data_IF_715643837617
#
_entry.id   IF_715643837617
#
_cell.length_a   1.000
_cell.length_b   1.000
_cell.length_c   1.000
_cell.angle_alpha   90.00
_cell.angle_beta   90.00
_cell.angle_gamma   90.00
#
_symmetry.space_group_name_H-M   'P 1'
#
loop_
_entity.id
_entity.type
_entity.pdbx_description
1 polymer ?
#
# COMPACT_ATOMS: atom_id res chain seq x y z
N UNK A 1 -12.05 -0.84 35.99
CA UNK A 1 -12.43 -1.69 34.46
C UNK A 1 -11.99 -0.25 33.99
N UNK A 2 -10.78 -0.27 32.62
CA UNK A 2 -10.12 0.48 31.87
C UNK A 2 -10.66 0.64 31.00
N UNK A 3 -10.68 2.09 30.61
CA UNK A 3 -11.68 2.79 29.49
C UNK A 3 -11.00 2.14 28.32
N UNK A 4 -11.61 1.53 27.28
CA UNK A 4 -10.92 1.38 25.82
C UNK A 4 -10.04 2.74 25.53
N UNK A 5 -8.96 2.23 24.75
CA UNK A 5 -8.28 2.97 23.96
C UNK A 5 -8.27 3.10 22.44
N UNK A 6 -8.46 3.66 21.90
CA UNK A 6 -8.27 3.99 20.62
C UNK A 6 -6.52 3.71 20.07
N UNK A 7 -6.66 2.58 19.24
CA UNK A 7 -5.07 2.66 18.72
C UNK A 7 -5.02 2.84 16.72
N UNK A 8 -4.13 3.34 16.59
CA UNK A 8 -3.85 4.14 14.99
C UNK A 8 -2.89 3.44 14.61
N UNK A 9 -2.60 2.45 14.00
CA UNK A 9 -1.33 1.97 13.39
C UNK A 9 -0.93 1.62 11.99
N UNK A 10 -0.31 2.85 11.38
CA UNK A 10 -0.10 2.68 10.50
C UNK A 10 1.37 2.35 9.99
N UNK A 11 1.91 1.39 9.59
CA UNK A 11 3.09 0.70 8.86
C UNK A 11 3.05 0.63 7.38
N UNK A 12 4.52 0.09 6.97
CA UNK A 12 4.70 -0.64 5.71
C UNK A 12 4.29 -2.55 5.68
N UNK A 13 4.25 -3.23 6.64
CA UNK A 13 3.57 -4.14 6.62
C UNK A 13 4.03 -4.75 8.10
N UNK A 14 2.74 -5.36 8.53
CA UNK A 14 2.37 -6.54 9.40
C UNK A 14 1.24 -7.84 9.37
N UNK A 15 1.67 -8.69 9.64
CA UNK A 15 1.30 -10.30 9.48
C UNK A 15 -0.36 -9.85 10.51
N UNK A 16 -1.32 -9.92 9.53
CA UNK A 16 -2.70 -10.10 10.19
C UNK A 16 -3.13 -11.01 10.41
N UNK A 17 -3.98 -11.31 11.41
CA UNK A 17 -4.97 -12.68 12.02
C UNK A 17 -5.65 -13.17 11.38
N UNK A 18 -5.86 -12.05 9.94
CA UNK A 18 -6.65 -12.62 8.74
C UNK A 18 -5.67 -13.34 7.81
N UNK A 19 -4.44 -13.71 8.07
CA UNK A 19 -3.48 -13.95 7.20
C UNK A 19 -3.31 -13.02 5.80
N UNK A 20 -3.72 -11.83 6.10
CA UNK A 20 -3.38 -10.57 4.95
C UNK A 20 -2.31 -9.54 5.58
N UNK A 21 -1.88 -8.92 4.54
CA UNK A 21 -0.63 -7.59 5.23
C UNK A 21 -1.43 -6.85 5.84
N UNK A 22 -1.39 -6.32 6.90
CA UNK A 22 -1.95 -5.12 7.76
C UNK A 22 -1.35 -4.22 7.63
N UNK A 23 -1.29 -2.89 7.82
CA UNK A 23 -0.45 -1.20 7.87
C UNK A 23 -1.14 0.06 8.21
N UNK A 24 -2.51 -0.23 7.98
CA UNK A 24 -3.46 0.79 7.99
C UNK A 24 -4.91 1.11 8.81
N UNK A 25 -4.43 0.05 10.00
CA UNK A 25 -5.79 -0.19 11.01
C UNK A 25 -5.93 0.60 12.36
N UNK A 26 -7.10 0.36 12.57
CA UNK A 26 -7.68 1.31 13.61
C UNK A 26 -7.63 -0.18 14.65
N UNK A 27 -7.96 0.22 15.69
CA UNK A 27 -8.32 -0.66 16.96
C UNK A 27 -8.58 -0.22 18.12
N UNK A 28 -9.79 -1.24 18.92
CA UNK A 28 -9.77 -0.83 20.04
C UNK A 28 -9.18 -1.70 21.04
N UNK A 29 -8.17 -1.50 21.87
CA UNK A 29 -7.48 -2.17 23.29
C UNK A 29 -8.13 -1.59 24.22
N UNK A 30 -8.21 -2.78 25.18
CA UNK A 30 -9.39 -2.89 26.69
C UNK A 30 -8.42 -4.14 27.25
N UNK A 31 -7.93 -4.51 28.46
CA UNK A 31 -8.02 -6.01 29.19
C UNK A 31 -6.93 -6.27 28.57
N UNK A 32 -5.48 -6.05 28.05
CA UNK A 32 -5.17 -6.89 27.03
C UNK A 32 -5.21 -7.33 25.75
N UNK A 33 -6.23 -7.22 25.77
CA UNK A 33 -7.37 -7.57 24.06
C UNK A 33 -7.45 -6.37 23.42
N UNK A 34 -6.84 -6.90 22.29
CA UNK A 34 -7.52 -5.49 21.02
C UNK A 34 -8.57 -6.36 20.16
N UNK A 35 -9.12 -5.26 19.57
CA UNK A 35 -10.31 -5.81 18.63
C UNK A 35 -10.07 -4.61 17.04
N UNK A 36 -9.96 -5.01 15.99
CA UNK A 36 -9.70 -4.70 14.62
C UNK A 36 -11.53 -3.88 14.74
N UNK A 37 -11.43 -2.50 14.43
CA UNK A 37 -12.51 -1.77 14.34
C UNK A 37 -12.23 -0.81 13.04
N UNK A 38 -11.59 -0.97 12.20
CA UNK A 38 -11.53 -0.25 11.32
C UNK A 38 -9.99 -0.26 9.91
N UNK A 39 -10.18 -0.70 9.14
CA UNK A 39 -8.86 -0.34 8.13
C UNK A 39 -8.77 0.03 6.75
N UNK A 40 -7.85 0.75 6.58
CA UNK A 40 -7.88 0.78 4.85
C UNK A 40 -8.33 -0.62 3.95
N UNK A 41 -8.94 -0.09 2.31
CA UNK A 41 -9.53 -1.02 1.73
C UNK A 41 -8.30 -2.16 1.54
N UNK A 42 -8.84 -3.13 1.22
CA UNK A 42 -7.48 -4.01 0.99
C UNK A 42 -7.34 -3.85 -0.62
N UNK A 43 -5.88 -3.77 -1.28
CA UNK A 43 -5.58 -3.90 -2.44
C UNK A 43 -4.55 -5.35 -2.91
N UNK A 44 -4.16 -6.04 -3.65
CA UNK A 44 -3.78 -6.90 -3.93
C UNK A 44 -2.25 -6.51 -3.59
N UNK A 45 -1.68 -7.55 -3.01
CA UNK A 45 -0.37 -7.53 -2.80
C UNK A 45 0.67 -8.32 -3.90
N UNK A 46 1.11 -7.41 -4.57
CA UNK A 46 1.65 -9.02 -5.76
C UNK A 46 3.14 -8.74 -5.50
N UNK A 47 3.67 -9.34 -6.08
CA UNK A 47 5.44 -9.34 -6.70
C UNK A 47 6.19 -9.60 -5.20
N UNK A 48 5.71 -9.87 -4.06
CA UNK A 48 6.01 -9.91 -2.91
C UNK A 48 7.18 -8.54 -2.65
N UNK A 49 8.17 -8.94 -1.90
CA UNK A 49 9.40 -8.02 -1.71
C UNK A 49 9.74 -7.19 -2.75
N UNK A 50 9.28 -7.09 -4.23
CA UNK A 50 9.50 -6.26 -5.13
C UNK A 50 8.66 -4.88 -5.07
N UNK A 51 7.60 -4.84 -4.43
CA UNK A 51 6.35 -3.91 -4.58
C UNK A 51 6.48 -3.11 -3.46
N UNK A 52 7.01 -2.70 -1.99
CA UNK A 52 7.85 -2.19 -1.40
C UNK A 52 8.95 -1.31 -1.71
N UNK A 53 9.46 -2.20 -2.79
CA UNK A 53 10.92 -1.53 -3.13
C UNK A 53 10.71 -0.27 -4.75
N UNK A 54 9.46 -0.63 -5.47
CA UNK A 54 8.69 -0.81 -6.21
C UNK A 54 7.23 0.26 -6.57
N UNK A 55 7.50 1.40 -5.90
CA UNK A 55 6.01 2.27 -5.83
C UNK A 55 5.42 2.24 -6.80
N UNK A 56 5.62 1.95 -8.17
CA UNK A 56 4.90 1.96 -9.29
C UNK A 56 4.47 0.81 -9.16
N UNK A 57 4.80 -0.31 -8.79
CA UNK A 57 3.70 -1.92 -8.73
C UNK A 57 2.51 -1.58 -7.46
N UNK A 58 2.63 -1.01 -6.03
CA UNK A 58 1.66 -0.12 -5.99
C UNK A 58 0.61 0.82 -6.54
N UNK A 59 1.14 1.51 -7.41
CA UNK A 59 0.33 2.50 -7.45
C UNK A 59 -0.56 1.79 -8.76
N UNK A 60 0.06 1.24 -9.63
CA UNK A 60 -0.81 -0.34 -10.21
C UNK A 60 -1.95 -0.92 -9.85
N UNK A 61 -1.29 -1.50 -8.63
CA UNK A 61 -2.18 -2.36 -7.87
C UNK A 61 -3.75 -1.57 -7.17
N UNK A 62 -3.08 -0.35 -6.83
CA UNK A 62 -4.43 0.17 -5.84
C UNK A 62 -5.37 0.51 -6.87
N UNK A 63 -4.84 1.32 -7.99
CA UNK A 63 -5.86 1.48 -8.97
C UNK A 63 -6.71 0.47 -9.67
N UNK A 64 -6.03 -0.46 -9.54
CA UNK A 64 -6.75 -1.48 -10.26
C UNK A 64 -8.08 -1.82 -9.20
N UNK A 65 -7.59 -1.54 -8.04
CA UNK A 65 -8.94 -1.92 -6.47
C UNK A 65 -9.75 -1.13 -6.82
N UNK A 66 -9.41 0.23 -7.10
CA UNK A 66 -10.70 1.03 -7.44
C UNK A 66 -11.11 1.60 -8.69
N UNK A 67 -11.26 0.72 -9.67
CA UNK A 67 -11.19 0.19 -10.99
C UNK A 67 -11.44 1.87 -12.06
N UNK A 68 -9.87 2.17 -11.51
CA UNK A 68 -9.35 3.75 -12.40
C UNK A 68 -8.87 3.11 -13.64
N UNK A 69 -8.84 4.24 -14.39
CA UNK A 69 -7.90 3.78 -15.08
C UNK A 69 -6.34 3.47 -14.72
N UNK A 70 -5.59 2.67 -15.90
CA UNK A 70 -4.23 2.36 -15.54
C UNK A 70 -3.26 2.65 -16.61
N UNK A 71 -3.54 2.89 -17.99
CA UNK A 71 -3.19 3.12 -19.03
C UNK A 71 -1.92 4.00 -19.40
N UNK A 72 -2.00 5.07 -18.80
CA UNK A 72 -1.22 5.85 -17.95
C UNK A 72 0.23 5.72 -17.06
N UNK A 73 0.12 4.59 -16.77
CA UNK A 73 1.02 3.84 -16.12
C UNK A 73 1.95 3.13 -16.66
N UNK A 74 1.54 2.46 -17.87
CA UNK A 74 2.13 2.00 -19.24
C UNK A 74 3.42 1.88 -19.11
N UNK A 75 4.14 3.49 -19.63
CA UNK A 75 5.28 4.07 -19.77
C UNK A 75 6.11 4.09 -18.77
N UNK A 76 5.96 3.79 -17.67
CA UNK A 76 6.62 3.41 -15.98
C UNK A 76 6.88 1.76 -15.96
N UNK A 77 6.44 1.21 -16.92
CA UNK A 77 6.72 -0.51 -17.12
C UNK A 77 7.46 -0.96 -18.67
N UNK A 78 8.70 -2.03 -18.34
CA UNK A 78 9.03 -2.65 -19.68
C UNK A 78 7.58 -3.03 -20.43
N UNK A 79 7.65 -3.06 -21.43
CA UNK A 79 6.12 -4.21 -21.97
C UNK A 79 6.09 -5.53 -21.44
N UNK A 80 7.28 -6.50 -21.03
CA UNK A 80 6.90 -7.76 -20.31
C UNK A 80 6.26 -7.35 -19.32
N UNK A 81 7.00 -6.62 -18.58
CA UNK A 81 6.16 -6.22 -16.72
C UNK A 81 4.93 -5.36 -17.25
N UNK A 82 4.47 -4.83 -18.16
CA UNK A 82 3.15 -4.29 -17.71
C UNK A 82 1.86 -5.69 -18.22
N UNK A 83 2.20 -6.58 -19.28
CA UNK A 83 1.85 -7.43 -19.47
C UNK A 83 1.55 -8.92 -18.34
N UNK A 84 2.42 -8.79 -17.77
CA UNK A 84 2.67 -10.07 -16.75
C UNK A 84 2.20 -9.26 -15.52
N UNK A 85 2.11 -8.35 -15.11
CA UNK A 85 1.76 -7.49 -13.78
C UNK A 85 0.46 -7.29 -14.19
N UNK A 86 -0.04 -6.90 -15.18
CA UNK A 86 -2.26 -7.21 -15.62
C UNK A 86 -2.59 -8.24 -15.41
N UNK A 87 -1.35 -9.48 -15.99
CA UNK A 87 -2.08 -10.23 -15.90
C UNK A 87 -2.28 -11.06 -14.27
N UNK A 88 -1.48 -10.68 -14.18
CA UNK A 88 -1.10 -11.10 -11.79
C UNK A 88 -2.50 -10.48 -11.61
N UNK A 89 -2.63 -9.53 -11.74
CA UNK A 89 -4.03 -8.75 -11.05
C UNK A 89 -5.41 -9.43 -11.20
N UNK A 90 -5.33 -9.76 -12.57
CA UNK A 90 -6.80 -10.86 -12.70
C UNK A 90 -6.54 -11.77 -12.11
N UNK A 91 -5.46 -12.35 -11.37
CA UNK A 91 -5.39 -13.80 -11.13
C UNK A 91 -5.98 -13.83 -9.39
N UNK A 92 -7.19 -14.76 -9.18
CA UNK A 92 -7.73 -14.62 -8.04
C UNK A 92 -6.83 -15.57 -6.66
N UNK A 93 -7.01 -15.32 -5.36
CA UNK A 93 -5.87 -15.70 -3.97
C UNK A 93 -4.83 -15.19 -3.96
N UNK A 94 -4.74 -13.48 -4.58
CA UNK A 94 -3.31 -13.13 -4.06
C UNK A 94 -3.96 -12.33 -2.76
N UNK A 95 -2.43 -12.51 -1.81
CA UNK A 95 -2.91 -11.78 -0.54
C UNK A 95 -3.12 -10.50 -1.10
N UNK A 96 -3.67 -10.23 0.10
CA UNK A 96 -4.47 -8.32 0.23
C UNK A 96 -3.46 -7.86 1.34
N UNK A 97 -3.32 -6.60 1.05
CA UNK A 97 -3.12 -5.59 1.63
C UNK A 97 -3.40 -4.12 1.86
N UNK A 98 -3.57 -3.84 3.50
CA UNK A 98 -4.37 -2.57 3.57
C UNK A 98 -3.35 -1.71 4.57
N UNK A 99 -2.09 -1.67 3.94
CA UNK A 99 -0.58 -0.92 3.94
C UNK A 99 -0.69 0.53 4.07
N UNK A 100 -0.67 1.35 4.86
CA UNK A 100 -0.10 2.54 4.43
C UNK A 100 0.98 2.93 3.95
N UNK A 101 1.80 2.34 3.97
CA UNK A 101 3.08 2.54 3.32
C UNK A 101 2.92 2.29 1.99
N UNK A 102 1.88 1.21 1.22
CA UNK A 102 2.10 0.90 0.37
C UNK A 102 0.88 1.89 -0.26
N UNK A 103 0.31 2.78 0.20
CA UNK A 103 -0.73 3.54 -0.20
C UNK A 103 -0.27 5.02 -0.39
N UNK A 104 1.06 5.43 0.51
CA UNK A 104 1.98 6.40 0.43
C UNK A 104 3.00 6.12 -0.95
N UNK A 105 3.19 5.01 -1.25
CA UNK A 105 4.35 4.72 -2.25
C UNK A 105 3.15 4.70 -3.97
N UNK A 106 2.12 4.14 -3.45
CA UNK A 106 0.91 4.97 -4.79
C UNK A 106 1.00 5.59 -5.65
N UNK A 107 0.80 6.37 -4.29
CA UNK A 107 0.49 8.39 -4.78
C UNK A 107 1.94 8.98 -5.12
N UNK A 108 3.14 8.28 -4.40
CA UNK A 108 3.82 9.53 -4.61
C UNK A 108 4.56 8.17 -6.03
N UNK A 109 4.21 7.47 -6.68
CA UNK A 109 4.57 6.83 -8.40
C UNK A 109 3.98 7.77 -8.62
N UNK A 110 2.29 7.49 -8.87
CA UNK A 110 1.14 8.53 -9.34
C UNK A 110 1.72 9.87 -9.79
N UNK A 111 2.33 10.73 -8.57
CA UNK A 111 3.04 12.34 -8.34
C UNK A 111 4.49 12.07 -9.43
N UNK A 112 4.35 11.20 -9.75
CA UNK A 112 6.30 11.45 -10.64
C UNK A 112 7.43 10.99 -9.95
N UNK A 113 7.06 10.74 -8.25
CA UNK A 113 7.78 11.27 -7.24
C UNK A 113 9.03 9.95 -6.74
N UNK A 114 8.50 9.09 -7.16
CA UNK A 114 9.50 7.63 -6.90
C UNK A 114 8.68 6.68 -7.50
N UNK A 115 9.26 5.96 -8.53
CA UNK A 115 8.93 4.60 -9.26
C UNK A 115 9.68 3.39 -8.49
N UNK A 116 10.88 3.56 -7.98
CA UNK A 116 11.96 2.22 -7.43
C UNK A 116 12.79 3.21 -6.45
N UNK A 117 12.49 2.81 -5.31
CA UNK A 117 13.52 3.42 -4.51
C UNK A 117 15.14 2.62 -4.12
N UNK A 118 15.65 3.56 -3.71
CA UNK A 118 16.87 3.42 -3.60
C UNK A 118 17.42 2.83 -1.96
N UNK A 119 16.30 3.11 -1.32
CA UNK A 119 16.42 2.57 0.22
C UNK A 119 14.95 2.42 0.87
N UNK A 120 15.05 2.21 2.06
CA UNK A 120 13.25 1.98 2.41
C UNK A 120 12.72 3.11 3.16
N UNK A 121 11.55 3.55 2.71
CA UNK A 121 10.90 5.01 2.98
C UNK A 121 11.19 5.86 2.07
N UNK A 122 11.88 5.80 0.92
CA UNK A 122 12.38 6.95 0.19
C UNK A 122 10.88 7.42 -0.23
N UNK A 123 10.23 7.14 -1.02
CA UNK A 123 8.49 7.50 -1.49
C UNK A 123 7.92 7.84 -0.73
N UNK A 124 7.76 7.52 0.40
CA UNK A 124 7.23 8.61 1.85
C UNK A 124 7.54 9.66 2.16
N UNK A 125 9.03 9.36 2.16
CA UNK A 125 9.54 10.81 2.67
C UNK A 125 9.76 11.77 1.41
N UNK A 126 9.93 11.36 0.28
CA UNK A 126 9.41 12.33 -1.04
C UNK A 126 8.58 12.80 -1.02
N UNK A 127 7.33 12.12 -0.83
CA UNK A 127 5.89 12.65 -0.70
C UNK A 127 5.76 13.64 0.30
N UNK A 128 5.91 13.62 1.59
CA UNK A 128 6.10 14.45 3.00
C UNK A 128 7.19 15.70 2.62
N UNK A 129 8.17 15.86 1.63
CA UNK A 129 8.78 17.00 1.37
C UNK A 129 8.01 17.94 0.37
N UNK A 130 7.18 17.36 -0.92
CA UNK A 130 6.66 17.86 -1.67
C UNK A 130 5.40 18.46 -1.28
N UNK A 131 4.49 17.43 -0.50
CA UNK A 131 3.26 17.95 0.16
C UNK A 131 3.75 19.16 1.29
N UNK A 132 5.00 19.68 1.93
CA UNK A 132 5.36 20.61 2.71
C UNK A 132 5.46 21.77 1.82
N UNK A 133 6.03 21.48 0.84
CA UNK A 133 6.95 22.81 0.32
C UNK A 133 5.14 23.04 -0.36
N UNK A 134 4.29 22.64 -0.84
CA UNK A 134 2.67 23.39 -1.31
C UNK A 134 2.19 23.89 -0.46
N UNK A 135 2.46 23.81 0.93
CA UNK A 135 1.68 25.01 2.09
C UNK A 135 2.60 25.96 2.40
#
# INVERSE_FOLDING_TARGET
NAEPVLGVIWDGTGYGTDGQIWGGEFFTFREKAFERIGHLPYFSAILGDKMPREPRISALSLLRSVDAPIEFLEEKFTRTEWQVYRTLLEKPGQLQTSSMGRLFDAVASLLGLCDRMSFEGEAAMLLEQHALDYL
#
